data_IF_185301941413
#
_entry.id   IF_185301941413
#
_cell.length_a   1.000
_cell.length_b   1.000
_cell.length_c   1.000
_cell.angle_alpha   90.00
_cell.angle_beta   90.00
_cell.angle_gamma   90.00
#
_symmetry.space_group_name_H-M   'P 1'
#
loop_
_entity.id
_entity.type
_entity.pdbx_description
1 polymer ?
#
# COMPACT_ATOMS: atom_id res chain seq x y z
N UNK A 1 34.67 -0.75 20.20
CA UNK A 1 36.15 -0.24 19.54
C UNK A 1 34.87 0.18 18.39
N UNK A 2 34.60 1.11 17.36
CA UNK A 2 34.31 1.35 16.48
C UNK A 2 34.94 1.06 15.14
N UNK A 3 34.83 -0.31 14.47
CA UNK A 3 35.62 -0.19 13.34
C UNK A 3 35.33 1.20 12.25
N UNK A 4 36.19 1.42 12.07
CA UNK A 4 35.57 3.09 10.94
C UNK A 4 35.19 1.95 9.84
N UNK A 5 33.64 2.33 9.45
CA UNK A 5 33.17 2.46 7.89
C UNK A 5 33.81 2.34 6.90
N UNK A 6 33.48 1.03 6.20
CA UNK A 6 34.12 0.73 5.31
C UNK A 6 33.58 1.85 4.23
N UNK A 7 34.55 2.68 3.56
CA UNK A 7 33.75 3.33 2.42
C UNK A 7 33.89 2.53 0.78
N UNK A 8 33.45 3.22 -0.11
CA UNK A 8 33.30 2.74 -1.51
C UNK A 8 34.64 3.00 -1.80
N UNK A 9 35.06 4.47 -1.53
CA UNK A 9 36.69 4.71 -2.08
C UNK A 9 37.56 3.82 -1.75
N UNK A 10 37.71 3.83 -0.03
CA UNK A 10 38.74 2.75 0.47
C UNK A 10 38.53 1.67 0.00
N UNK A 11 37.39 0.79 -0.57
CA UNK A 11 37.63 -0.56 -1.08
C UNK A 11 37.96 -0.07 -2.65
N UNK A 12 38.00 0.46 -3.86
CA UNK A 12 38.67 0.53 -5.08
C UNK A 12 39.53 1.42 -5.42
N UNK A 13 40.33 1.64 -3.98
CA UNK A 13 42.08 2.01 -3.79
C UNK A 13 42.72 0.58 -3.68
N UNK A 14 41.81 -0.48 -3.86
CA UNK A 14 42.50 -1.65 -3.47
C UNK A 14 43.14 -2.85 -4.77
N UNK A 15 44.12 -3.52 -4.00
CA UNK A 15 44.97 -3.75 -5.35
C UNK A 15 44.03 -5.56 -5.60
N UNK A 16 43.60 -5.70 -6.52
CA UNK A 16 43.45 -7.27 -6.67
C UNK A 16 44.01 -7.91 -7.36
N UNK A 17 44.44 -9.39 -6.79
CA UNK A 17 45.45 -9.86 -7.36
C UNK A 17 44.68 -11.05 -9.06
N UNK A 18 44.03 -10.17 -10.10
CA UNK A 18 42.99 -11.06 -10.96
C UNK A 18 44.02 -11.85 -11.58
N UNK A 19 45.45 -11.92 -11.85
CA UNK A 19 46.70 -12.86 -12.13
C UNK A 19 46.65 -13.89 -11.64
N UNK A 20 46.72 -13.93 -10.06
CA UNK A 20 46.57 -15.12 -9.24
C UNK A 20 44.66 -15.67 -9.23
N UNK A 21 43.87 -15.26 -10.03
CA UNK A 21 42.42 -15.52 -9.66
C UNK A 21 41.88 -16.29 -11.22
N UNK A 22 43.14 -15.83 -12.43
CA UNK A 22 43.25 -16.56 -14.17
C UNK A 22 44.04 -17.93 -13.63
N UNK A 23 45.26 -18.02 -12.37
CA UNK A 23 46.10 -18.68 -12.87
C UNK A 23 45.27 -19.85 -12.52
N UNK A 24 44.60 -19.81 -11.31
CA UNK A 24 43.68 -20.78 -10.62
C UNK A 24 42.40 -21.22 -11.48
N UNK A 25 42.36 -20.35 -12.72
CA UNK A 25 41.02 -20.90 -13.41
C UNK A 25 39.82 -20.79 -12.95
N UNK A 26 40.03 -19.36 -11.79
CA UNK A 26 38.54 -19.20 -11.01
C UNK A 26 38.02 -17.90 -12.11
N UNK A 27 38.64 -17.25 -13.23
CA UNK A 27 38.57 -16.61 -14.38
C UNK A 27 39.07 -16.96 -15.17
N UNK A 28 38.60 -16.50 -16.93
CA UNK A 28 38.99 -16.97 -17.58
C UNK A 28 40.28 -15.38 -18.19
N UNK A 29 40.78 -15.74 -19.22
CA UNK A 29 41.87 -15.18 -20.08
C UNK A 29 41.05 -13.81 -20.22
N UNK A 30 39.77 -13.79 -21.36
CA UNK A 30 38.64 -12.67 -21.88
C UNK A 30 38.59 -12.17 -20.61
N UNK A 31 37.93 -12.74 -19.37
CA UNK A 31 37.59 -11.68 -18.13
C UNK A 31 38.62 -10.83 -17.61
N UNK A 32 40.36 -11.72 -17.56
CA UNK A 32 41.39 -10.84 -16.85
C UNK A 32 41.42 -9.44 -18.13
N UNK A 33 41.44 -9.72 -19.24
CA UNK A 33 41.54 -8.56 -20.11
C UNK A 33 40.36 -7.55 -19.92
N UNK A 34 39.52 -7.74 -19.57
CA UNK A 34 38.16 -6.72 -19.31
C UNK A 34 37.90 -5.92 -18.11
N UNK A 35 38.89 -7.24 -16.99
CA UNK A 35 39.15 -6.30 -15.81
C UNK A 35 40.31 -5.42 -16.21
N UNK A 36 41.47 -6.20 -16.82
CA UNK A 36 42.47 -4.96 -16.64
C UNK A 36 41.80 -3.64 -17.40
N UNK A 37 40.77 -3.89 -18.45
CA UNK A 37 40.65 -2.29 -18.89
C UNK A 37 40.15 -1.76 -18.36
N UNK A 38 38.79 -2.12 -17.19
CA UNK A 38 37.87 -1.46 -16.70
C UNK A 38 39.26 -0.92 -15.12
N UNK A 39 39.64 -1.47 -14.80
CA UNK A 39 40.35 -1.46 -13.53
C UNK A 39 41.31 -0.24 -13.76
N UNK A 40 40.70 0.99 -12.58
CA UNK A 40 41.81 2.21 -11.80
C UNK A 40 41.13 3.40 -13.03
N UNK A 41 40.10 2.99 -14.06
CA UNK A 41 39.92 4.22 -14.71
C UNK A 41 38.78 5.36 -14.33
N UNK A 42 38.76 6.53 -14.76
CA UNK A 42 38.19 7.77 -14.51
C UNK A 42 36.65 6.27 -15.28
N UNK A 43 35.87 7.58 -14.36
CA UNK A 43 34.46 7.51 -14.46
C UNK A 43 33.42 7.31 -16.60
N UNK A 44 34.45 8.16 -16.88
CA UNK A 44 34.35 8.51 -18.60
C UNK A 44 34.77 7.69 -19.29
N UNK A 45 35.73 7.21 -18.71
CA UNK A 45 36.53 5.75 -20.03
C UNK A 45 35.61 4.98 -19.23
N UNK A 46 35.26 4.20 -17.77
CA UNK A 46 34.23 3.24 -17.80
C UNK A 46 33.17 3.74 -18.16
N UNK A 47 32.77 3.96 -18.26
CA UNK A 47 31.09 4.70 -19.07
C UNK A 47 31.29 4.02 -20.92
N UNK A 48 32.50 5.02 -21.66
CA UNK A 48 32.63 4.07 -22.54
C UNK A 48 32.43 3.24 -22.72
N UNK A 49 33.83 2.02 -21.88
CA UNK A 49 33.82 0.66 -21.81
C UNK A 49 32.62 -0.17 -21.90
N UNK A 50 31.41 1.11 -20.82
CA UNK A 50 30.01 -0.04 -20.64
C UNK A 50 29.13 0.52 -22.09
N UNK A 51 29.51 1.29 -22.47
CA UNK A 51 28.69 1.55 -24.16
C UNK A 51 28.97 0.76 -25.29
N UNK A 52 30.58 0.51 -25.26
CA UNK A 52 30.52 -0.27 -26.29
C UNK A 52 30.45 -1.96 -25.76
N UNK A 53 30.30 -2.24 -24.76
CA UNK A 53 30.13 -3.69 -24.94
C UNK A 53 30.08 -4.01 -22.75
N UNK A 54 28.73 -3.13 -22.53
CA UNK A 54 28.28 -3.15 -21.45
C UNK A 54 28.30 -4.34 -20.55
N UNK A 55 27.41 -5.98 -21.45
CA UNK A 55 26.97 -6.99 -21.17
C UNK A 55 27.93 -7.60 -20.47
N UNK A 56 28.87 -7.63 -21.43
CA UNK A 56 30.54 -8.62 -21.52
C UNK A 56 31.00 -8.14 -19.85
N UNK A 57 31.10 -6.63 -19.58
CA UNK A 57 31.68 -6.50 -18.25
C UNK A 57 30.89 -6.82 -17.39
N UNK A 58 29.12 -6.75 -17.48
CA UNK A 58 28.60 -7.21 -16.08
C UNK A 58 28.32 -8.66 -16.04
N UNK A 59 28.74 -9.79 -17.03
CA UNK A 59 29.06 -10.95 -17.19
C UNK A 59 30.37 -11.27 -16.11
N UNK A 60 31.35 -10.48 -16.30
CA UNK A 60 32.35 -10.57 -15.38
C UNK A 60 32.34 -10.32 -14.59
N UNK A 61 31.53 -9.33 -13.74
CA UNK A 61 31.18 -9.10 -12.23
C UNK A 61 30.44 -9.90 -11.62
N UNK A 62 29.55 -10.56 -12.18
CA UNK A 62 28.54 -11.32 -11.61
C UNK A 62 29.57 -12.49 -11.88
N UNK A 63 29.79 -13.58 -12.41
CA UNK A 63 30.84 -14.43 -12.30
C UNK A 63 31.88 -14.60 -11.27
N UNK A 64 32.45 -13.51 -11.32
CA UNK A 64 33.57 -13.00 -9.78
C UNK A 64 32.56 -13.52 -8.37
N UNK A 65 31.68 -12.43 -8.98
CA UNK A 65 30.67 -12.31 -7.42
C UNK A 65 30.09 -13.84 -6.91
N UNK A 66 29.86 -14.73 -8.03
CA UNK A 66 29.16 -16.09 -8.09
C UNK A 66 30.88 -17.65 -7.73
N UNK A 67 31.47 -17.07 -8.20
CA UNK A 67 32.79 -17.84 -8.16
C UNK A 67 33.69 -17.87 -7.32
N UNK A 68 34.28 -16.56 -6.94
CA UNK A 68 35.14 -15.89 -6.24
C UNK A 68 34.44 -15.54 -4.39
N UNK A 69 34.92 -16.23 -3.54
CA UNK A 69 34.60 -15.85 -2.00
C UNK A 69 35.20 -14.90 -0.93
N UNK A 70 36.33 -14.48 -1.46
CA UNK A 70 37.24 -13.82 -0.91
C UNK A 70 36.75 -12.31 -0.42
N UNK A 71 36.42 -11.89 0.60
CA UNK A 71 35.76 -10.57 0.91
C UNK A 71 36.86 -9.25 0.04
N UNK A 72 37.44 -9.41 0.35
CA UNK A 72 38.28 -7.98 -0.94
C UNK A 72 38.00 -7.92 -1.81
N UNK A 73 37.90 -8.93 -2.50
CA UNK A 73 37.59 -9.48 -3.91
C UNK A 73 35.73 -8.81 -4.42
N UNK A 74 35.09 -9.60 -3.26
CA UNK A 74 33.64 -9.34 -3.12
C UNK A 74 33.24 -7.95 -3.09
N UNK A 75 34.07 -7.47 -1.94
CA UNK A 75 33.67 -6.29 -1.80
C UNK A 75 34.10 -4.82 -2.82
N UNK A 76 35.26 -5.15 -3.45
CA UNK A 76 35.78 -4.56 -4.88
C UNK A 76 34.39 -4.35 -5.67
N UNK A 77 34.31 -5.95 -6.00
CA UNK A 77 33.45 -6.07 -7.52
C UNK A 77 32.07 -5.36 -7.10
N UNK A 78 31.32 -5.12 -6.03
CA UNK A 78 30.48 -4.79 -5.69
C UNK A 78 30.21 -3.23 -5.53
N UNK A 79 31.56 -2.99 -5.03
CA UNK A 79 32.03 -1.41 -5.36
C UNK A 79 31.76 -0.63 -6.83
N UNK A 80 32.13 -1.36 -7.61
CA UNK A 80 32.39 -1.05 -8.97
C UNK A 80 31.26 -1.10 -9.71
N UNK A 81 30.53 -2.03 -9.31
CA UNK A 81 28.83 -2.21 -9.44
C UNK A 81 27.96 -1.09 -9.12
N UNK A 82 28.07 -0.67 -8.44
CA UNK A 82 27.37 0.09 -7.42
C UNK A 82 27.78 1.93 -7.51
N UNK A 83 29.01 1.84 -7.91
CA UNK A 83 29.61 3.15 -8.81
C UNK A 83 28.98 3.25 -10.41
N UNK A 84 29.71 2.43 -10.96
CA UNK A 84 28.07 2.10 -11.93
C UNK A 84 27.01 2.48 -12.38
N UNK A 85 25.99 2.05 -11.23
CA UNK A 85 24.97 2.25 -11.13
C UNK A 85 24.29 3.46 -10.52
N UNK A 86 25.07 4.01 -9.57
CA UNK A 86 25.19 5.37 -9.24
C UNK A 86 25.36 6.64 -10.24
N UNK A 87 26.42 6.59 -11.24
CA UNK A 87 26.59 7.32 -12.20
C UNK A 87 25.37 7.24 -12.97
N UNK A 88 25.21 5.81 -13.33
CA UNK A 88 24.24 5.91 -14.60
C UNK A 88 22.86 4.99 -14.22
N UNK A 89 22.04 5.25 -13.33
CA UNK A 89 21.04 4.00 -13.30
C UNK A 89 20.59 3.35 -14.15
N UNK A 90 20.29 3.65 -15.17
CA UNK A 90 19.75 2.78 -16.70
C UNK A 90 20.78 1.73 -16.85
N UNK A 91 22.04 1.96 -16.29
CA UNK A 91 22.96 0.35 -16.70
C UNK A 91 22.60 -0.15 -16.11
N UNK A 92 21.17 -0.55 -15.05
CA UNK A 92 20.68 -1.59 -14.59
C UNK A 92 20.13 -2.62 -15.50
N UNK A 93 19.65 -1.85 -16.53
CA UNK A 93 19.26 -2.60 -17.55
C UNK A 93 20.63 -3.68 -18.68
N UNK A 94 21.92 -3.56 -18.45
CA UNK A 94 22.55 -4.34 -18.77
C UNK A 94 22.51 -5.79 -18.09
N UNK A 95 21.60 -5.77 -16.63
CA UNK A 95 22.04 -7.08 -16.23
C UNK A 95 20.69 -8.20 -16.66
N UNK A 96 19.93 -7.64 -17.87
CA UNK A 96 18.68 -7.98 -18.59
C UNK A 96 19.14 -8.14 -20.10
N UNK A 97 20.58 -8.13 -20.65
CA UNK A 97 20.77 -8.35 -21.55
C UNK A 97 20.70 -9.64 -22.03
N UNK A 98 20.21 -10.23 -23.25
CA UNK A 98 20.17 -11.44 -23.74
C UNK A 98 21.56 -12.36 -23.74
N UNK A 99 22.54 -11.11 -23.99
CA UNK A 99 23.72 -12.13 -23.94
C UNK A 99 24.10 -12.91 -22.23
N UNK A 100 22.98 -12.38 -21.42
CA UNK A 100 23.37 -12.82 -20.13
C UNK A 100 22.25 -14.31 -20.00
N UNK A 101 21.61 -14.65 -21.01
CA UNK A 101 20.64 -15.30 -20.71
C UNK A 101 20.85 -17.24 -20.15
N UNK A 102 22.35 -17.53 -20.03
CA UNK A 102 22.85 -18.25 -19.42
C UNK A 102 23.84 -18.55 -18.21
N UNK A 103 23.98 -16.75 -17.69
CA UNK A 103 23.80 -16.31 -16.34
C UNK A 103 22.72 -15.99 -15.24
N UNK A 104 22.99 -16.67 -14.34
CA UNK A 104 22.26 -16.08 -13.10
C UNK A 104 22.72 -15.08 -12.49
N UNK A 105 21.86 -13.21 -12.62
CA UNK A 105 22.37 -12.38 -12.57
C UNK A 105 21.53 -11.67 -11.18
N UNK A 106 20.94 -12.88 -10.43
CA UNK A 106 19.84 -12.34 -9.37
C UNK A 106 20.79 -13.17 -8.16
N UNK A 107 21.13 -14.46 -8.03
CA UNK A 107 21.25 -15.37 -7.45
C UNK A 107 22.74 -15.09 -6.11
N UNK A 108 23.74 -14.46 -7.15
CA UNK A 108 24.98 -13.83 -6.36
C UNK A 108 25.02 -13.02 -5.62
N UNK A 109 23.83 -11.96 -5.76
CA UNK A 109 23.79 -10.47 -4.51
C UNK A 109 22.30 -11.21 -3.40
N UNK A 110 21.31 -12.11 -3.79
CA UNK A 110 21.08 -12.16 -2.81
C UNK A 110 21.50 -13.20 -1.76
N UNK A 111 22.17 -14.19 -2.42
CA UNK A 111 23.65 -15.20 -1.74
C UNK A 111 23.85 -13.84 -0.38
N UNK A 112 24.73 -12.84 -1.25
CA UNK A 112 25.42 -12.17 -0.40
C UNK A 112 24.81 -11.16 0.88
N UNK A 113 23.27 -10.96 0.58
CA UNK A 113 23.07 -10.53 1.58
C UNK A 113 22.84 -11.20 3.39
N UNK A 114 22.94 -12.43 2.75
CA UNK A 114 23.20 -13.60 4.31
C UNK A 114 24.66 -13.57 4.53
N UNK A 115 25.28 -12.89 4.52
CA UNK A 115 27.18 -13.25 4.38
C UNK A 115 27.58 -11.55 4.39
N UNK A 116 29.09 -12.03 5.07
CA UNK A 116 29.59 -10.61 5.16
C UNK A 116 29.55 -9.53 6.31
N UNK A 117 30.19 -8.79 6.31
CA UNK A 117 29.78 -7.53 6.48
C UNK A 117 28.55 -6.44 6.38
N UNK A 118 28.86 -5.54 6.89
CA UNK A 118 27.57 -4.61 6.21
C UNK A 118 27.34 -4.10 5.12
N UNK A 119 28.75 -3.52 4.84
CA UNK A 119 29.37 -3.11 3.25
C UNK A 119 28.38 -4.29 2.12
N UNK A 120 28.92 -5.18 2.65
CA UNK A 120 28.49 -6.36 1.76
C UNK A 120 27.11 -6.81 1.21
N UNK A 121 26.06 -6.39 2.54
CA UNK A 121 24.97 -6.52 2.74
C UNK A 121 24.20 -5.21 2.11
N UNK A 122 24.90 -4.08 2.16
CA UNK A 122 24.00 -2.78 2.14
C UNK A 122 24.10 -2.60 0.68
N UNK A 123 25.14 -2.99 -0.07
CA UNK A 123 25.53 -2.84 -1.42
C UNK A 123 25.00 -3.97 -2.40
N UNK A 124 25.01 -5.42 -2.04
CA UNK A 124 24.13 -6.62 -2.92
C UNK A 124 22.22 -6.04 -2.73
N UNK A 125 21.69 -5.60 -1.35
CA UNK A 125 20.38 -4.57 -1.44
C UNK A 125 20.04 -4.02 -2.29
N UNK A 126 20.87 -3.13 -2.20
CA UNK A 126 21.24 -1.73 -3.48
C UNK A 126 20.80 -2.20 -4.78
N UNK A 127 21.68 -2.74 -5.30
CA UNK A 127 22.11 -3.09 -6.71
C UNK A 127 20.57 -4.06 -6.62
N UNK A 128 20.62 -5.37 -6.03
CA UNK A 128 19.80 -6.34 -6.76
C UNK A 128 18.37 -5.38 -6.85
N UNK A 129 17.58 -4.48 -6.08
CA UNK A 129 16.64 -3.64 -5.70
C UNK A 129 16.61 -2.96 -6.92
N UNK A 130 17.74 -2.37 -7.90
CA UNK A 130 17.99 -1.39 -8.73
C UNK A 130 17.65 -2.44 -10.08
N UNK A 131 18.34 -3.41 -10.01
CA UNK A 131 18.08 -4.62 -11.28
C UNK A 131 16.92 -5.09 -11.36
N UNK A 132 16.02 -5.56 -10.83
CA UNK A 132 15.12 -6.05 -10.22
C UNK A 132 14.23 -5.02 -10.70
N UNK A 133 14.05 -3.64 -10.31
CA UNK A 133 12.67 -2.97 -10.98
C UNK A 133 12.71 -2.44 -12.02
N UNK A 134 14.13 -2.76 -12.69
CA UNK A 134 13.89 -1.99 -14.39
C UNK A 134 14.11 -3.30 -15.02
N UNK A 135 13.79 -4.75 -14.73
CA UNK A 135 13.72 -5.75 -15.59
C UNK A 135 12.12 -5.39 -16.53
N UNK A 136 12.75 -6.28 -17.75
CA UNK A 136 11.48 -6.47 -18.95
C UNK A 136 10.50 -7.12 -18.01
N UNK A 137 9.24 -6.13 -18.45
CA UNK A 137 7.76 -6.25 -17.81
C UNK A 137 7.36 -8.03 -18.71
N UNK A 138 7.91 -8.23 -19.80
CA UNK A 138 7.26 -9.47 -20.81
C UNK A 138 7.50 -10.76 -20.12
N UNK A 139 8.18 -10.85 -18.57
CA UNK A 139 8.70 -12.12 -18.83
C UNK A 139 7.63 -13.06 -17.93
N UNK A 140 6.62 -12.06 -17.84
CA UNK A 140 5.62 -13.04 -16.38
C UNK A 140 4.84 -13.87 -17.86
N UNK A 141 5.02 -15.14 -17.45
CA UNK A 141 4.11 -15.92 -17.82
C UNK A 141 3.78 -16.51 -19.34
N UNK A 142 4.75 -16.79 -20.11
CA UNK A 142 4.92 -18.32 -21.36
C UNK A 142 4.96 -19.32 -20.86
N UNK A 143 4.66 -20.58 -20.01
CA UNK A 143 4.58 -21.49 -19.95
C UNK A 143 4.76 -22.32 -21.39
N UNK A 144 6.08 -22.17 -22.02
CA UNK A 144 5.99 -23.11 -23.30
C UNK A 144 6.14 -24.17 -23.32
N UNK A 145 4.60 -24.80 -23.35
CA UNK A 145 4.19 -26.57 -23.75
C UNK A 145 5.18 -27.47 -24.88
N UNK A 146 6.34 -27.47 -23.61
CA UNK A 146 6.53 -29.10 -24.92
C UNK A 146 7.81 -28.53 -25.66
N UNK A 147 9.42 -28.84 -25.19
CA UNK A 147 9.85 -29.80 -25.82
C UNK A 147 11.34 -30.49 -24.81
N UNK A 148 11.68 -31.46 -25.03
CA UNK A 148 12.63 -32.11 -24.14
C UNK A 148 13.81 -31.45 -24.74
N UNK A 149 14.50 -31.08 -23.77
CA UNK A 149 16.61 -31.64 -23.71
C UNK A 149 17.47 -30.72 -23.30
N UNK A 150 18.18 -30.63 -22.27
CA UNK A 150 19.06 -30.68 -21.46
C UNK A 150 18.68 -30.16 -19.92
N UNK A 151 19.33 -30.74 -19.19
CA UNK A 151 19.09 -30.35 -17.98
C UNK A 151 20.03 -29.08 -17.47
N UNK A 152 19.49 -28.02 -17.93
CA UNK A 152 19.80 -26.62 -17.67
C UNK A 152 19.55 -26.44 -15.95
N UNK A 153 20.48 -25.78 -15.30
CA UNK A 153 20.06 -25.57 -13.84
C UNK A 153 19.32 -24.98 -13.95
N UNK A 154 18.09 -24.92 -13.00
CA UNK A 154 17.01 -24.19 -12.34
C UNK A 154 17.59 -22.80 -12.02
N UNK A 155 17.39 -21.44 -13.19
CA UNK A 155 17.65 -20.32 -12.55
C UNK A 155 16.85 -20.06 -11.39
N UNK A 156 17.10 -18.94 -10.90
CA UNK A 156 16.42 -18.42 -9.35
C UNK A 156 15.16 -17.80 -9.58
N UNK A 157 13.73 -18.25 -9.48
CA UNK A 157 12.85 -17.21 -10.13
C UNK A 157 12.90 -15.96 -9.76
N UNK A 158 12.26 -15.09 -10.47
CA UNK A 158 12.11 -13.68 -10.06
C UNK A 158 11.30 -12.95 -8.95
N UNK A 159 9.98 -14.17 -8.75
CA UNK A 159 8.95 -14.65 -7.53
C UNK A 159 10.18 -14.92 -6.48
N UNK A 160 10.55 -15.22 -6.19
CA UNK A 160 11.45 -16.01 -5.47
C UNK A 160 12.83 -15.10 -4.75
N UNK A 161 13.27 -14.25 -5.54
CA UNK A 161 14.34 -13.17 -5.92
C UNK A 161 13.28 -11.76 -4.67
N UNK A 162 12.42 -11.55 -5.30
CA UNK A 162 11.34 -10.74 -4.96
C UNK A 162 11.44 -10.91 -3.08
N UNK A 163 10.55 -12.08 -3.07
CA UNK A 163 10.21 -12.41 -1.88
C UNK A 163 11.34 -13.02 -0.78
N UNK A 164 12.45 -13.34 -1.41
CA UNK A 164 14.08 -13.55 -0.56
C UNK A 164 14.58 -11.82 -0.19
N UNK A 165 14.11 -11.27 -1.22
CA UNK A 165 14.59 -9.51 -0.68
C UNK A 165 13.29 -8.94 0.07
N UNK A 166 12.49 -9.32 0.16
CA UNK A 166 11.43 -8.54 0.63
C UNK A 166 11.59 -9.31 2.06
N UNK A 167 11.93 -10.69 2.57
CA UNK A 167 12.19 -11.21 3.99
C UNK A 167 13.41 -10.47 4.61
N UNK A 168 14.37 -9.98 4.02
CA UNK A 168 16.07 -9.79 4.12
C UNK A 168 15.33 -7.88 4.57
N UNK A 169 14.55 -7.60 3.67
CA UNK A 169 14.65 -6.08 4.08
C UNK A 169 13.46 -6.04 5.35
N UNK A 170 12.43 -7.11 5.55
CA UNK A 170 11.74 -7.06 7.03
C UNK A 170 12.53 -7.23 8.43
N UNK A 171 13.64 -8.37 7.82
CA UNK A 171 14.33 -8.27 9.04
C UNK A 171 15.60 -7.00 9.43
N UNK A 172 15.89 -6.22 8.49
CA UNK A 172 16.56 -4.85 8.54
C UNK A 172 15.39 -3.97 9.54
N UNK A 173 14.31 -4.19 9.28
CA UNK A 173 13.14 -3.13 10.15
C UNK A 173 13.38 -3.65 11.03
N UNK A 174 13.23 -5.27 11.88
CA UNK A 174 13.22 -5.61 13.21
C UNK A 174 14.12 -5.34 13.75
N UNK A 175 15.21 -5.80 13.42
CA UNK A 175 16.94 -5.54 13.63
C UNK A 175 17.66 -5.80 13.01
N UNK A 176 18.01 -4.31 12.57
CA UNK A 176 18.98 -3.68 11.74
C UNK A 176 20.50 -4.31 12.01
N UNK A 177 21.25 -4.71 10.79
CA UNK A 177 22.29 -4.98 11.00
C UNK A 177 23.90 -3.94 10.97
N UNK A 178 23.23 -2.95 10.53
CA UNK A 178 23.36 -2.14 11.06
C UNK A 178 22.99 -0.71 11.71
N UNK A 179 23.02 0.27 13.36
CA UNK A 179 22.56 0.84 13.70
C UNK A 179 21.64 2.21 13.44
N UNK A 180 22.35 2.92 12.43
CA UNK A 180 22.00 4.13 11.24
C UNK A 180 21.77 3.70 10.29
N UNK A 181 22.08 2.60 9.38
CA UNK A 181 21.76 2.33 8.16
C UNK A 181 20.99 1.65 7.65
N UNK A 182 20.60 0.93 8.42
CA UNK A 182 19.98 -0.69 7.97
C UNK A 182 18.54 0.09 8.01
N UNK A 183 17.95 0.75 8.87
CA UNK A 183 16.61 1.03 8.56
C UNK A 183 16.28 1.93 7.30
N UNK A 184 17.40 2.47 6.91
CA UNK A 184 17.36 4.00 5.88
C UNK A 184 17.53 3.07 4.55
N UNK A 185 18.61 2.19 4.77
CA UNK A 185 19.08 1.22 3.89
C UNK A 185 17.39 0.47 3.09
N UNK A 186 16.75 -0.38 4.24
CA UNK A 186 15.65 -1.20 4.13
C UNK A 186 14.79 -0.04 3.10
N UNK A 187 14.27 1.24 3.77
CA UNK A 187 13.43 2.16 3.46
C UNK A 187 13.28 2.13 2.03
N UNK A 188 14.12 2.70 1.63
CA UNK A 188 15.21 2.99 0.40
C UNK A 188 14.70 2.16 -0.58
N UNK A 189 14.63 0.55 -0.04
CA UNK A 189 14.90 -0.29 -1.21
C UNK A 189 13.39 -0.91 -1.60
N UNK A 190 12.50 -0.70 0.03
CA UNK A 190 10.86 -1.01 -0.39
C UNK A 190 10.13 0.25 -1.24
N UNK A 191 10.72 1.89 -0.55
CA UNK A 191 10.08 2.34 -1.71
C UNK A 191 10.16 2.78 -3.45
N UNK A 192 11.00 1.30 -3.95
CA UNK A 192 11.28 0.95 -5.16
C UNK A 192 10.88 -0.04 -5.56
N UNK A 193 10.74 -1.37 -4.64
CA UNK A 193 10.48 -2.54 -4.83
C UNK A 193 8.70 -2.26 -4.65
N UNK A 194 8.18 -1.56 -4.00
CA UNK A 194 6.61 -1.77 -3.32
C UNK A 194 5.69 -0.85 -4.63
N UNK A 195 6.49 -0.66 -5.50
CA UNK A 195 5.75 -0.39 -7.10
C UNK A 195 4.86 -1.98 -7.90
N UNK A 196 5.87 -3.43 -7.25
CA UNK A 196 5.36 -4.08 -7.69
C UNK A 196 4.69 -4.67 -6.92
N UNK A 197 3.13 -5.21 -7.81
CA UNK A 197 2.40 -5.99 -6.66
C UNK A 197 3.01 -7.39 -6.15
N UNK A 198 3.69 -8.18 -6.38
CA UNK A 198 4.43 -9.23 -5.89
C UNK A 198 4.78 -8.89 -4.53
N UNK A 199 5.64 -8.12 -4.58
CA UNK A 199 6.10 -7.11 -3.58
C UNK A 199 5.29 -6.73 -2.44
N UNK A 200 4.31 -6.14 -2.46
CA UNK A 200 3.10 -5.53 -1.72
C UNK A 200 2.69 -6.56 -1.05
N UNK A 201 1.95 -7.88 -1.56
CA UNK A 201 1.54 -9.22 -1.09
C UNK A 201 2.30 -9.41 -0.56
N UNK A 202 3.74 -10.11 -0.41
CA UNK A 202 4.70 -10.28 -0.25
C UNK A 202 5.60 -9.77 1.67
N UNK A 203 5.12 -8.28 1.52
CA UNK A 203 5.62 -7.65 2.24
C UNK A 203 4.50 -7.54 3.31
N UNK A 204 3.34 -7.69 2.97
CA UNK A 204 1.86 -7.30 4.12
C UNK A 204 1.92 -9.34 4.62
N UNK A 205 1.87 -10.09 3.85
CA UNK A 205 2.66 -11.52 4.60
C UNK A 205 3.39 -11.50 5.39
N UNK A 206 4.82 -10.60 4.94
CA UNK A 206 5.68 -10.14 6.03
C UNK A 206 5.58 -9.96 7.40
N UNK A 207 4.56 -9.65 7.61
CA UNK A 207 3.80 -8.20 8.79
C UNK A 207 4.66 -6.83 8.70
N UNK A 208 4.80 -6.72 7.39
CA UNK A 208 5.69 -5.80 6.97
C UNK A 208 5.21 -4.49 7.59
N UNK A 209 3.90 -4.19 7.35
CA UNK A 209 3.27 -2.93 7.44
C UNK A 209 3.66 -2.46 8.72
N UNK A 210 3.17 -3.59 9.72
CA UNK A 210 3.73 -3.32 11.26
C UNK A 210 5.13 -2.67 11.51
N UNK A 211 6.68 -2.38 10.78
CA UNK A 211 7.10 -2.06 10.82
C UNK A 211 7.30 -0.45 10.64
N UNK A 212 6.77 -0.37 9.27
CA UNK A 212 6.52 1.10 8.56
C UNK A 212 6.10 1.90 9.79
N UNK A 213 5.06 1.87 10.30
CA UNK A 213 3.65 2.58 11.31
C UNK A 213 4.54 3.11 12.56
N UNK A 214 5.73 2.41 13.04
CA UNK A 214 6.43 3.52 14.41
C UNK A 214 7.12 4.66 13.46
N UNK A 215 7.83 4.12 12.14
CA UNK A 215 8.46 5.24 11.51
C UNK A 215 7.83 6.68 11.19
N UNK A 216 6.35 6.47 10.88
CA UNK A 216 6.07 7.95 10.97
C UNK A 216 5.46 8.33 11.91
N UNK A 217 6.48 9.30 12.01
CA UNK A 217 6.85 10.28 13.17
C UNK A 217 7.13 11.63 12.45
N UNK A 218 6.74 13.06 13.25
CA UNK A 218 6.58 14.11 13.06
C UNK A 218 8.56 14.19 12.76
N UNK A 219 9.11 15.02 12.04
CA UNK A 219 10.28 15.34 11.75
C UNK A 219 10.75 15.87 13.35
N UNK A 220 11.06 15.31 14.75
CA UNK A 220 11.71 15.57 15.76
C UNK A 220 12.97 15.13 15.56
N UNK A 221 14.06 15.99 16.12
CA UNK A 221 15.43 16.47 15.81
C UNK A 221 16.43 14.98 15.96
N UNK A 222 15.89 13.80 15.27
CA UNK A 222 16.49 12.39 15.41
C UNK A 222 16.06 11.62 13.88
N UNK A 223 15.14 12.00 13.13
CA UNK A 223 14.75 11.55 11.79
C UNK A 223 15.48 12.39 10.60
N UNK A 224 15.53 11.67 9.78
CA UNK A 224 16.47 12.33 8.13
C UNK A 224 14.72 12.85 7.83
N UNK A 225 14.79 13.77 6.76
CA UNK A 225 13.71 14.50 6.55
C UNK A 225 13.45 13.31 4.79
N UNK A 226 13.97 12.75 4.66
CA UNK A 226 14.54 11.89 3.56
C UNK A 226 14.14 10.15 3.89
N UNK A 227 14.14 9.85 5.40
CA UNK A 227 13.42 8.64 5.68
C UNK A 227 12.36 8.65 6.00
N UNK A 228 11.72 9.74 6.65
CA UNK A 228 10.38 10.25 6.70
C UNK A 228 9.95 10.06 5.20
N UNK A 229 10.15 10.85 4.46
CA UNK A 229 9.67 10.91 3.00
C UNK A 229 9.78 9.45 2.34
N UNK A 230 10.61 9.14 2.44
CA UNK A 230 10.64 7.01 1.46
C UNK A 230 9.51 6.71 2.48
N UNK A 231 9.24 6.47 4.06
CA UNK A 231 8.26 5.86 4.67
C UNK A 231 7.25 6.31 4.14
N UNK A 232 6.95 7.76 4.18
CA UNK A 232 5.11 8.00 3.30
C UNK A 232 5.18 7.24 2.12
N UNK A 233 6.25 7.30 1.16
CA UNK A 233 6.15 6.97 0.27
C UNK A 233 6.09 5.51 0.22
N UNK A 234 6.60 4.85 1.17
CA UNK A 234 6.30 3.42 1.37
C UNK A 234 4.58 3.21 1.11
N UNK A 235 3.94 4.01 2.50
CA UNK A 235 2.97 3.89 2.81
C UNK A 235 1.76 3.94 1.71
N UNK A 236 2.14 5.70 0.87
CA UNK A 236 1.25 5.56 -0.20
C UNK A 236 1.34 4.91 -1.36
N UNK A 237 2.61 3.99 -1.98
CA UNK A 237 2.60 2.80 -2.67
C UNK A 237 1.31 1.57 -2.34
N UNK A 238 1.69 1.35 -0.72
CA UNK A 238 0.66 0.31 0.22
C UNK A 238 -1.11 0.83 0.21
N UNK A 239 -0.92 1.93 -0.39
CA UNK A 239 -2.72 2.71 -0.35
C UNK A 239 -3.32 2.10 -1.77
N UNK A 240 -2.54 1.26 -2.32
CA UNK A 240 -3.44 0.83 -3.83
C UNK A 240 -3.53 -0.81 -3.35
N UNK A 241 -3.33 -1.49 -2.32
CA UNK A 241 -3.25 -2.87 -2.14
C UNK A 241 -4.33 -2.97 -1.05
N UNK A 242 -5.28 -3.87 -1.09
CA UNK A 242 -6.82 -3.66 0.22
C UNK A 242 -5.99 -4.35 1.39
N UNK A 243 -5.46 -5.66 1.25
CA UNK A 243 -5.01 -6.18 2.10
C UNK A 243 -4.14 -5.60 3.46
N UNK A 244 -3.41 -4.18 2.57
CA UNK A 244 -2.50 -3.01 3.13
C UNK A 244 -3.47 -2.36 4.27
N UNK A 245 -4.74 -2.02 3.31
CA UNK A 245 -5.57 -0.65 3.93
C UNK A 245 -6.55 -1.46 5.00
N UNK A 246 -6.85 -2.39 4.64
CA UNK A 246 -7.33 -3.32 6.10
C UNK A 246 -6.37 -3.13 7.62
N UNK A 247 -4.87 -3.34 7.37
CA UNK A 247 -3.99 -3.23 8.31
C UNK A 247 -4.09 -1.80 8.38
N UNK A 248 -4.01 -0.74 7.49
CA UNK A 248 -3.66 0.65 7.97
C UNK A 248 -4.82 1.45 8.99
N UNK A 249 -6.24 0.93 8.30
CA UNK A 249 -7.69 0.99 8.62
C UNK A 249 -7.67 1.25 10.42
N UNK A 250 -6.99 -0.03 10.71
CA UNK A 250 -6.99 -0.85 12.02
C UNK A 250 -5.72 -0.24 13.14
N UNK A 251 -4.79 0.45 12.39
CA UNK A 251 -3.69 0.94 13.09
C UNK A 251 -4.02 2.39 13.46
N UNK A 252 -3.09 2.53 14.32
CA UNK A 252 -2.86 4.00 14.07
C UNK A 252 -2.12 5.05 13.11
N UNK A 253 -2.38 4.70 12.08
CA UNK A 253 -1.63 5.47 10.88
C UNK A 253 -2.43 6.38 10.95
N UNK A 254 -3.50 6.62 10.84
CA UNK A 254 -4.14 8.04 10.30
C UNK A 254 -4.18 9.15 11.35
N UNK A 255 -4.14 9.33 12.53
CA UNK A 255 -3.12 10.41 13.46
C UNK A 255 -1.56 10.90 13.10
N UNK A 256 -1.06 9.81 12.84
CA UNK A 256 0.19 9.69 12.85
C UNK A 256 0.52 10.54 11.29
N UNK A 257 -0.34 9.77 9.95
CA UNK A 257 -0.25 10.54 9.23
C UNK A 257 -0.78 12.18 9.26
N UNK A 258 -1.91 12.41 9.77
CA UNK A 258 -2.39 13.50 10.05
C UNK A 258 -1.67 14.80 11.09
N UNK A 259 -0.50 14.13 11.59
CA UNK A 259 0.86 14.74 12.85
C UNK A 259 1.96 14.88 11.53
N UNK A 260 2.37 14.32 10.63
CA UNK A 260 3.26 14.38 9.78
C UNK A 260 2.79 15.72 8.84
N UNK A 261 1.63 16.05 8.29
CA UNK A 261 1.49 17.50 7.73
C UNK A 261 1.18 18.32 8.53
N UNK A 262 0.50 18.06 9.45
CA UNK A 262 0.95 19.34 10.65
C UNK A 262 1.83 19.95 11.00
N UNK A 263 3.23 19.29 10.99
CA UNK A 263 4.40 19.25 11.22
C UNK A 263 5.35 19.82 10.05
N UNK A 264 5.24 19.09 8.76
CA UNK A 264 6.04 19.25 7.94
C UNK A 264 5.92 20.20 6.88
N UNK A 265 6.93 21.10 6.53
CA UNK A 265 7.36 22.13 6.26
C UNK A 265 7.97 21.56 4.74
N UNK A 266 7.91 20.56 4.25
CA UNK A 266 8.57 19.89 3.06
C UNK A 266 7.38 19.05 2.15
N UNK A 267 7.42 20.38 0.77
CA UNK A 267 6.21 19.84 -0.17
C UNK A 267 6.35 18.59 -0.67
N UNK A 268 7.15 17.88 -0.69
CA UNK A 268 7.40 16.09 -1.27
C UNK A 268 7.19 15.52 0.08
N UNK A 269 6.85 16.07 1.25
CA UNK A 269 6.41 14.91 2.59
C UNK A 269 4.84 15.05 2.41
N UNK A 270 4.83 16.15 2.42
CA UNK A 270 3.45 16.67 2.32
C UNK A 270 2.80 15.88 1.24
N UNK A 271 3.11 16.45 0.36
CA UNK A 271 1.95 15.67 -0.62
C UNK A 271 1.92 14.04 -0.80
N UNK A 272 2.83 13.40 -0.54
CA UNK A 272 3.02 12.06 -0.74
C UNK A 272 1.88 11.62 0.55
N UNK A 273 1.95 12.18 1.85
CA UNK A 273 0.89 11.59 2.82
C UNK A 273 -0.85 12.65 1.92
N UNK A 274 -0.47 13.59 1.78
CA UNK A 274 -1.92 13.98 0.86
C UNK A 274 -2.40 12.93 -0.30
N UNK A 275 -1.84 12.74 -0.48
CA UNK A 275 -1.90 11.74 -1.59
C UNK A 275 -2.21 10.38 -1.44
N UNK A 276 -1.92 10.15 0.05
CA UNK A 276 -2.06 8.77 0.60
C UNK A 276 -3.42 8.64 1.17
N UNK A 277 -3.93 9.90 1.99
CA UNK A 277 -4.99 10.36 2.83
C UNK A 277 -6.49 9.81 1.74
N UNK A 278 -5.76 10.83 0.50
CA UNK A 278 -7.18 10.70 -0.31
C UNK A 278 -7.22 9.12 -1.19
N UNK A 279 -5.73 8.36 -0.99
CA UNK A 279 -6.16 6.77 -1.58
C UNK A 279 -7.46 6.53 -0.31
N UNK A 280 -6.97 6.96 0.72
CA UNK A 280 -7.50 5.66 2.04
C UNK A 280 -9.47 6.71 2.10
N UNK A 281 -9.57 7.64 1.85
CA UNK A 281 -10.81 8.58 2.27
C UNK A 281 -11.93 7.86 1.89
N UNK A 282 -12.08 7.01 0.30
CA UNK A 282 -12.76 6.40 0.38
C UNK A 282 -13.25 4.42 0.59
N UNK A 283 -11.96 4.61 1.25
CA UNK A 283 -12.02 2.92 1.96
C UNK A 283 -13.00 2.74 3.38
N UNK A 284 -13.95 2.18 3.01
CA UNK A 284 -14.69 1.74 4.25
C UNK A 284 -15.10 3.16 5.34
N UNK A 285 -14.49 2.90 6.91
CA UNK A 285 -15.03 4.16 7.97
C UNK A 285 -13.68 5.16 7.66
N UNK A 286 -13.18 5.14 6.77
CA UNK A 286 -11.51 5.70 6.79
C UNK A 286 -11.98 7.31 6.83
N UNK A 287 -12.56 8.04 5.72
CA UNK A 287 -13.20 9.19 5.89
C UNK A 287 -13.95 9.85 6.54
N UNK A 288 -14.64 9.09 7.71
CA UNK A 288 -15.59 9.12 8.48
C UNK A 288 -14.44 9.46 9.96
N UNK A 289 -13.56 8.33 10.19
CA UNK A 289 -12.34 9.09 11.14
C UNK A 289 -11.33 9.92 10.74
N UNK A 290 -11.26 10.47 9.54
CA UNK A 290 -10.60 11.56 8.91
C UNK A 290 -11.00 12.86 10.02
N UNK A 291 -12.58 12.74 9.34
CA UNK A 291 -13.52 13.69 10.03
C UNK A 291 -13.18 13.99 11.27
N UNK A 292 -13.20 12.95 12.10
CA UNK A 292 -13.23 13.05 13.58
C UNK A 292 -11.95 13.23 13.73
N UNK A 293 -10.81 13.08 13.02
CA UNK A 293 -9.37 13.10 13.48
C UNK A 293 -9.05 15.25 12.90
N UNK A 294 -10.17 15.78 12.96
CA UNK A 294 -10.26 17.30 12.24
C UNK A 294 -9.58 17.75 10.88
N UNK A 295 -9.10 16.24 10.17
CA UNK A 295 -8.75 16.58 9.37
C UNK A 295 -8.84 17.70 8.11
N UNK A 296 -10.59 18.05 8.17
CA UNK A 296 -10.77 19.34 7.36
C UNK A 296 -10.15 20.65 7.52
N UNK A 297 -9.97 20.92 9.04
CA UNK A 297 -9.32 21.33 9.28
C UNK A 297 -8.21 22.17 8.70
N UNK A 298 -7.55 20.66 9.12
CA UNK A 298 -5.82 20.69 8.59
C UNK A 298 -5.38 21.09 7.47
N UNK A 299 -6.34 20.56 6.45
CA UNK A 299 -6.68 20.44 5.03
C UNK A 299 -6.81 22.35 4.89
N UNK A 300 -7.23 22.94 5.10
CA UNK A 300 -8.04 24.35 5.30
C UNK A 300 -6.60 24.93 6.04
N UNK A 301 -5.93 24.89 6.57
CA UNK A 301 -4.63 25.60 7.28
C UNK A 301 -3.47 25.09 6.39
N UNK A 302 -3.68 24.05 5.42
CA UNK A 302 -2.18 23.57 4.31
C UNK A 302 -2.92 24.54 3.52
N UNK A 303 -3.92 24.49 2.91
CA UNK A 303 -4.07 25.61 1.81
C UNK A 303 -4.01 27.09 1.64
N UNK A 304 -3.64 27.37 2.98
CA UNK A 304 -4.08 28.88 3.38
C UNK A 304 -2.02 29.26 3.32
N UNK A 305 -1.21 27.72 3.19
CA UNK A 305 0.23 28.00 2.93
C UNK A 305 0.79 28.29 1.11
N UNK A 306 1.75 28.85 1.31
CA UNK A 306 1.97 29.47 -0.58
C UNK A 306 2.71 27.89 -0.60
N UNK A 307 2.50 26.94 -0.99
CA UNK A 307 2.98 25.94 -2.23
C UNK A 307 3.51 26.26 -3.31
N UNK A 308 4.55 25.83 -3.79
CA UNK A 308 4.95 25.71 -5.35
C UNK A 308 4.54 24.29 -6.53
N UNK A 309 4.18 23.72 -5.27
CA UNK A 309 3.78 22.22 -6.11
C UNK A 309 2.89 22.18 -6.49
N UNK A 310 2.00 22.21 -7.68
CA UNK A 310 1.02 22.31 -8.29
C UNK A 310 -0.31 20.46 -8.08
N UNK A 311 1.07 19.97 -7.86
CA UNK A 311 0.26 18.27 -7.76
C UNK A 311 -0.25 18.46 -6.41
N UNK A 312 0.63 18.97 -5.82
CA UNK A 312 -0.09 19.23 -4.06
C UNK A 312 -1.31 19.99 -4.15
N UNK A 313 -1.35 21.10 -4.75
CA UNK A 313 -2.54 21.65 -4.72
C UNK A 313 -3.61 21.40 -5.07
N UNK A 314 -3.71 20.47 -5.98
CA UNK A 314 -5.00 19.66 -6.63
C UNK A 314 -5.37 18.46 -5.84
N UNK A 315 -4.22 18.09 -5.41
CA UNK A 315 -4.28 16.95 -4.06
C UNK A 315 -5.17 17.39 -3.25
N UNK A 316 -4.74 18.57 -2.78
CA UNK A 316 -5.28 19.37 -1.11
C UNK A 316 -7.13 19.82 -1.78
N UNK A 317 -7.10 20.23 -2.72
CA UNK A 317 -8.39 20.34 -3.38
C UNK A 317 -8.97 19.00 -3.84
N UNK A 318 -8.99 18.22 -3.72
CA UNK A 318 -9.60 17.03 -4.51
C UNK A 318 -9.93 16.52 -2.83
N UNK A 319 -8.93 16.26 -1.93
CA UNK A 319 -9.42 15.91 -0.21
C UNK A 319 -10.21 16.87 0.42
N UNK A 320 -10.10 18.08 0.00
CA UNK A 320 -11.09 18.47 0.98
C UNK A 320 -12.56 18.52 0.65
N UNK A 321 -12.79 18.29 -1.09
CA UNK A 321 -14.16 18.15 -1.34
C UNK A 321 -14.51 16.70 -1.25
N UNK A 322 -13.65 15.69 -1.08
CA UNK A 322 -14.09 14.29 -0.38
C UNK A 322 -14.52 13.93 1.15
N UNK A 323 -13.77 14.79 1.42
CA UNK A 323 -13.85 15.27 3.54
C UNK A 323 -15.66 16.15 3.18
N UNK A 324 -15.76 17.36 2.10
CA UNK A 324 -17.18 17.68 2.73
C UNK A 324 -18.39 16.99 2.21
N UNK A 325 -17.88 15.96 1.11
CA UNK A 325 -19.55 14.84 1.10
C UNK A 325 -19.20 13.79 2.39
N UNK A 326 -18.06 13.50 2.75
CA UNK A 326 -18.04 12.92 4.10
C UNK A 326 -18.62 13.46 5.12
N UNK A 327 -18.32 14.64 5.80
CA UNK A 327 -19.28 15.22 6.46
C UNK A 327 -20.84 15.76 6.55
N UNK A 328 -21.04 15.71 4.95
CA UNK A 328 -22.66 15.66 4.76
C UNK A 328 -23.25 14.24 4.82
N UNK A 329 -22.66 13.32 4.60
CA UNK A 329 -23.02 11.99 4.87
C UNK A 329 -23.44 11.73 6.26
N UNK A 330 -22.12 12.25 7.10
CA UNK A 330 -22.32 12.20 8.57
C UNK A 330 -23.29 12.95 8.81
N UNK A 331 -23.43 14.00 8.41
CA UNK A 331 -24.34 14.99 9.08
C UNK A 331 -26.24 14.38 8.80
N UNK A 332 -26.52 13.96 7.80
CA UNK A 332 -27.65 13.46 7.31
C UNK A 332 -27.73 12.29 8.07
N UNK A 333 -27.35 11.48 8.21
CA UNK A 333 -27.34 10.32 8.96
C UNK A 333 -27.26 10.81 10.66
N UNK A 334 -26.42 11.17 11.16
CA UNK A 334 -26.52 11.65 12.85
C UNK A 334 -27.90 12.29 12.77
N UNK A 335 -28.65 13.21 11.88
CA UNK A 335 -30.02 13.98 12.10
C UNK A 335 -30.57 13.10 12.29
N UNK A 336 -30.78 11.71 11.21
CA UNK A 336 -31.62 10.65 11.24
C UNK A 336 -31.80 10.08 12.93
N UNK A 337 -30.71 9.84 13.09
CA UNK A 337 -30.15 9.10 13.94
C UNK A 337 -31.08 9.56 15.47
N UNK A 338 -30.96 10.96 15.45
CA UNK A 338 -31.52 12.06 16.84
C UNK A 338 -32.95 12.07 16.35
N UNK A 339 -33.63 12.33 15.21
CA UNK A 339 -34.79 12.00 14.54
C UNK A 339 -35.39 10.51 15.35
N UNK A 340 -34.79 9.33 15.06
CA UNK A 340 -35.39 8.36 15.32
C UNK A 340 -35.52 7.75 17.32
N UNK A 341 -34.19 8.36 17.52
CA UNK A 341 -34.15 8.37 18.95
C UNK A 341 -35.20 8.94 19.53
N UNK A 342 -35.58 10.43 19.32
CA UNK A 342 -36.61 11.52 19.51
C UNK A 342 -37.95 10.71 19.81
N UNK A 343 -38.03 10.18 18.87
CA UNK A 343 -39.39 8.88 18.64
C UNK A 343 -40.55 9.70 17.89
N UNK A 344 -40.33 10.64 17.21
CA UNK A 344 -41.15 11.60 16.84
C UNK A 344 -40.70 11.91 15.07
N UNK A 345 -41.14 10.91 14.12
CA UNK A 345 -41.25 10.57 13.05
C UNK A 345 -41.50 11.84 12.08
N UNK A 346 -41.15 12.66 11.36
CA UNK A 346 -41.85 13.19 10.09
C UNK A 346 -41.32 13.07 8.77
N UNK A 347 -42.25 13.01 7.83
CA UNK A 347 -41.51 12.85 6.22
C UNK A 347 -40.74 14.01 6.02
N UNK A 348 -39.12 13.79 5.84
CA UNK A 348 -38.05 14.65 5.23
C UNK A 348 -37.74 14.02 4.49
N UNK A 349 -37.19 14.52 3.40
CA UNK A 349 -36.49 13.89 1.91
C UNK A 349 -35.61 12.85 2.23
N UNK A 350 -34.72 13.04 3.75
CA UNK A 350 -34.04 11.58 3.71
C UNK A 350 -34.88 10.16 3.24
N UNK A 351 -35.96 9.96 3.91
CA UNK A 351 -36.44 9.06 4.31
C UNK A 351 -37.13 8.31 2.48
N UNK A 352 -37.04 9.03 1.43
CA UNK A 352 -37.63 8.99 0.63
C UNK A 352 -36.51 8.55 -0.52
N UNK A 353 -35.11 9.17 -0.07
CA UNK A 353 -33.95 9.21 -0.81
C UNK A 353 -33.24 8.11 -1.11
N UNK A 354 -32.81 7.43 -2.25
CA UNK A 354 -32.33 6.25 -2.26
C UNK A 354 -30.78 6.14 -2.24
N UNK A 355 -30.36 7.20 -2.00
CA UNK A 355 -28.99 7.17 -2.22
C UNK A 355 -28.74 7.64 -0.88
N UNK A 356 -29.02 8.40 0.26
CA UNK A 356 -29.79 7.95 1.78
C UNK A 356 -29.49 6.59 2.34
N UNK A 357 -30.34 5.99 1.84
CA UNK A 357 -30.57 4.47 2.10
C UNK A 357 -29.12 3.71 1.86
N UNK A 358 -29.33 4.03 0.22
CA UNK A 358 -27.47 2.96 0.44
C UNK A 358 -26.39 3.13 0.52
N UNK A 359 -26.15 5.12 0.97
CA UNK A 359 -25.10 5.38 1.44
C UNK A 359 -24.46 4.90 2.63
N UNK A 360 -26.09 4.47 3.91
CA UNK A 360 -25.87 5.04 5.34
C UNK A 360 -26.43 3.64 5.81
N UNK A 361 -26.73 2.35 4.61
CA UNK A 361 -27.53 0.99 5.50
C UNK A 361 -26.74 0.29 6.08
N UNK A 362 -24.73 0.18 5.91
CA UNK A 362 -24.11 0.10 6.97
C UNK A 362 -23.94 0.63 8.50
N UNK A 363 -24.61 1.80 8.66
CA UNK A 363 -24.97 2.59 10.16
C UNK A 363 -25.69 1.92 10.30
N UNK A 364 -27.19 1.61 10.21
CA UNK A 364 -27.54 0.84 10.87
C UNK A 364 -27.43 -0.80 11.90
N UNK A 365 -25.82 -1.29 11.18
CA UNK A 365 -25.94 -2.43 11.55
C UNK A 365 -24.97 -1.83 13.26
N UNK A 366 -24.89 -1.11 13.57
CA UNK A 366 -24.02 -0.34 14.99
C UNK A 366 -25.07 -0.53 16.03
N UNK A 367 -24.01 -0.88 17.08
CA UNK A 367 -24.36 -1.02 18.59
C UNK A 367 -25.76 -1.97 18.33
N UNK A 368 -25.40 -3.19 17.20
CA UNK A 368 -26.44 -4.25 17.16
C UNK A 368 -28.35 -4.09 16.84
N UNK A 369 -27.53 -3.19 15.83
CA UNK A 369 -28.65 -2.50 15.02
C UNK A 369 -29.88 -1.91 16.15
N UNK A 370 -29.24 -1.08 17.04
CA UNK A 370 -29.60 0.33 17.99
C UNK A 370 -31.32 0.91 17.32
N UNK A 371 -30.65 1.38 15.74
CA UNK A 371 -31.70 2.03 15.40
C UNK A 371 -33.11 1.62 14.57
N UNK A 372 -32.93 0.38 14.66
CA UNK A 372 -33.68 -0.67 13.79
C UNK A 372 -34.73 -1.17 14.81
N UNK A 373 -33.96 -1.42 16.22
CA UNK A 373 -34.64 -1.80 17.44
C UNK A 373 -35.61 -0.63 17.75
N UNK A 374 -35.02 0.59 17.85
CA UNK A 374 -35.71 1.98 18.34
C UNK A 374 -36.96 2.12 17.21
N UNK A 375 -36.82 2.06 15.78
CA UNK A 375 -37.84 2.60 15.01
C UNK A 375 -38.91 0.79 15.34
N UNK A 376 -38.83 -0.34 15.39
CA UNK A 376 -39.54 -0.91 15.98
C UNK A 376 -40.33 -1.05 17.15
N UNK A 377 -39.52 -0.32 18.28
CA UNK A 377 -39.92 0.17 19.90
C UNK A 377 -40.87 1.29 19.17
N UNK A 378 -41.28 2.38 18.53
CA UNK A 378 -41.88 3.01 17.79
C UNK A 378 -43.17 2.68 17.31
N UNK A 379 -43.19 1.70 16.75
CA UNK A 379 -44.13 0.95 16.31
C UNK A 379 -45.30 0.34 17.35
N UNK A 380 -44.56 -0.03 18.77
CA UNK A 380 -45.60 -0.48 19.62
C UNK A 380 -46.03 0.89 20.82
N UNK A 381 -45.26 2.17 20.46
CA UNK A 381 -45.28 3.04 21.80
C UNK A 381 -45.85 3.96 21.15
N UNK A 382 -45.74 4.19 19.66
CA UNK A 382 -46.46 5.47 19.13
C UNK A 382 -47.95 5.17 18.87
N UNK A 383 -47.88 6.47 19.16
CA UNK A 383 -50.18 6.93 18.96
C UNK A 383 -49.69 7.79 17.81
N UNK A 384 -49.07 8.86 17.27
CA UNK A 384 -48.69 9.73 16.49
C UNK A 384 -49.23 8.88 14.25
N UNK A 385 -49.51 8.85 14.11
CA UNK A 385 -50.42 8.27 12.83
C UNK A 385 -49.37 8.70 11.60
N UNK A 386 -48.29 9.49 11.88
CA UNK A 386 -47.50 10.16 10.81
C UNK A 386 -46.00 9.41 11.37
N UNK A 387 -45.62 9.43 12.57
CA UNK A 387 -44.58 8.63 13.10
C UNK A 387 -44.45 7.03 12.82
N UNK A 388 -45.81 6.95 13.36
CA UNK A 388 -45.85 5.16 12.49
C UNK A 388 -45.75 4.77 11.11
N UNK A 389 -46.34 6.05 10.38
CA UNK A 389 -46.47 5.72 8.71
C UNK A 389 -44.67 6.04 8.75
N UNK A 390 -44.35 6.64 8.83
CA UNK A 390 -42.29 6.98 8.65
C UNK A 390 -41.90 5.91 8.59
N UNK A 391 -42.22 5.08 10.31
CA UNK A 391 -41.15 4.12 10.79
C UNK A 391 -41.56 2.58 9.86
N UNK A 392 -43.00 2.19 9.28
CA UNK A 392 -42.96 1.48 8.49
C UNK A 392 -41.74 1.22 7.28
N UNK A 393 -42.31 2.62 7.03
CA UNK A 393 -41.38 2.84 5.99
C UNK A 393 -40.17 2.79 6.02
N UNK A 394 -39.28 3.39 6.52
CA UNK A 394 -38.37 3.15 6.93
C UNK A 394 -37.62 1.37 7.16
N UNK A 395 -38.29 1.34 7.81
CA UNK A 395 -37.94 -0.32 8.04
C UNK A 395 -38.35 -0.80 6.55
N UNK A 396 -39.35 -0.77 5.71
CA UNK A 396 -39.49 -0.82 4.50
C UNK A 396 -38.04 -0.92 3.44
N UNK A 397 -37.98 0.62 3.74
CA UNK A 397 -36.36 0.90 3.27
C UNK A 397 -34.99 -0.14 3.35
N UNK A 398 -34.76 -0.24 4.83
CA UNK A 398 -34.13 -0.89 5.12
C UNK A 398 -34.41 -2.65 4.89
N UNK A 399 -35.02 -3.33 4.69
CA UNK A 399 -35.86 -4.76 4.04
C UNK A 399 -35.30 -4.49 2.38
N UNK A 400 -35.33 -3.52 2.03
CA UNK A 400 -34.68 -3.13 0.79
C UNK A 400 -33.39 -3.32 -0.03
N UNK A 401 -33.12 -2.27 0.78
CA UNK A 401 -31.36 -1.59 0.77
C UNK A 401 -30.27 -2.96 1.20
N UNK A 402 -31.16 -3.17 2.32
CA UNK A 402 -29.98 -4.26 3.40
C UNK A 402 -29.68 -5.82 2.96
N UNK A 403 -28.61 -6.38 2.19
CA UNK A 403 -28.38 -7.61 1.40
C UNK A 403 -28.99 -8.44 2.93
N UNK A 404 -29.02 -8.28 3.87
CA UNK A 404 -29.53 -9.37 4.73
C UNK A 404 -30.77 -8.73 5.68
N UNK A 405 -31.40 -7.67 5.06
CA UNK A 405 -32.70 -6.71 5.81
C UNK A 405 -33.81 -7.90 6.19
N UNK A 406 -34.49 -8.83 5.50
CA UNK A 406 -35.66 -9.56 5.56
C UNK A 406 -35.24 -10.44 6.61
N UNK A 407 -33.97 -11.15 6.84
CA UNK A 407 -33.36 -11.87 7.71
C UNK A 407 -33.47 -11.18 8.93
N UNK A 408 -32.61 -9.96 8.96
CA UNK A 408 -32.45 -9.36 10.54
C UNK A 408 -33.73 -9.10 11.11
N UNK A 409 -34.87 -8.54 10.09
CA UNK A 409 -36.04 -8.08 10.11
C UNK A 409 -36.75 -9.16 11.21
N UNK A 410 -37.00 -9.80 10.33
CA UNK A 410 -37.84 -11.16 10.89
C UNK A 410 -37.17 -11.27 12.34
N UNK A 411 -35.64 -11.85 12.45
CA UNK A 411 -35.37 -12.34 13.75
C UNK A 411 -35.40 -11.08 14.92
N UNK A 412 -35.77 -9.80 14.53
CA UNK A 412 -35.91 -8.59 15.41
C UNK A 412 -37.81 -8.76 15.65
N UNK A 413 -38.59 -9.68 15.05
CA UNK A 413 -39.65 -9.85 15.88
C UNK A 413 -40.69 -8.61 15.03
N UNK A 414 -40.25 -8.08 14.20
CA UNK A 414 -40.61 -6.89 13.14
C UNK A 414 -42.78 -7.56 12.44
N UNK A 415 -42.19 -8.45 11.90
CA UNK A 415 -43.53 -8.73 11.50
C UNK A 415 -44.97 -8.83 11.92
N UNK A 416 -44.86 -9.23 13.60
CA UNK A 416 -46.23 -9.03 14.51
C UNK A 416 -46.76 -7.53 14.57
N UNK A 417 -45.59 -7.15 14.39
CA UNK A 417 -45.64 -5.24 14.90
C UNK A 417 -46.06 -4.68 14.00
N UNK A 418 -45.64 -5.05 12.64
CA UNK A 418 -46.42 -4.15 11.49
C UNK A 418 -47.70 -4.92 11.10
N UNK A 419 -47.77 -5.99 11.24
CA UNK A 419 -49.20 -6.69 11.21
C UNK A 419 -50.09 -6.35 11.79
N UNK A 420 -50.24 -5.71 13.09
CA UNK A 420 -51.33 -4.86 14.17
C UNK A 420 -51.59 -3.71 13.11
N UNK A 421 -50.98 -3.11 12.44
CA UNK A 421 -51.02 -1.43 11.79
C UNK A 421 -51.48 -1.93 10.57
N UNK A 422 -51.80 -3.18 10.00
CA UNK A 422 -52.55 -3.32 8.28
C UNK A 422 -53.78 -2.79 8.39
N UNK A 423 -54.72 -2.39 9.85
CA UNK A 423 -55.92 -2.12 10.01
C UNK A 423 -56.17 -0.59 10.58
N UNK A 424 -54.83 0.04 10.81
CA UNK A 424 -55.20 1.21 11.08
C UNK A 424 -56.11 2.18 10.87
N UNK A 425 -56.28 3.15 11.34
CA UNK A 425 -57.65 3.81 11.16
C UNK A 425 -56.65 5.60 9.85
N UNK A 426 -55.56 5.42 9.86
CA UNK A 426 -54.53 6.10 9.04
C UNK A 426 -54.60 5.54 8.17
N UNK A 427 -54.83 6.01 6.70
CA UNK A 427 -55.22 5.53 5.63
C UNK A 427 -53.35 5.17 5.19
N UNK A 428 -52.67 6.28 5.50
CA UNK A 428 -50.93 6.24 5.72
C UNK A 428 -50.12 5.15 6.38
N UNK A 429 -50.74 5.05 7.38
CA UNK A 429 -50.29 3.97 8.18
C UNK A 429 -50.29 2.43 7.73
N UNK A 430 -51.65 2.19 7.42
CA UNK A 430 -51.82 1.08 6.36
C UNK A 430 -51.01 0.70 5.32
N UNK A 431 -50.87 1.63 4.38
CA UNK A 431 -50.43 2.20 3.18
C UNK A 431 -49.40 1.97 3.31
N UNK A 432 -47.91 2.39 4.63
CA UNK A 432 -46.59 1.97 4.63
C UNK A 432 -46.81 0.31 5.46
N UNK A 433 -47.59 0.20 6.27
CA UNK A 433 -47.60 -1.37 7.02
C UNK A 433 -47.66 -2.29 5.20
N UNK A 434 -48.78 -2.25 5.05
CA UNK A 434 -48.91 -2.98 3.88
C UNK A 434 -47.27 -3.11 2.82
N UNK A 435 -47.27 -1.81 2.68
CA UNK A 435 -45.60 -2.25 1.73
C UNK A 435 -44.32 -2.73 2.64
N UNK A 436 -44.26 -2.91 3.87
CA UNK A 436 -43.48 -3.31 4.60
C UNK A 436 -43.10 -4.71 4.40
N UNK A 437 -44.71 -5.30 5.11
CA UNK A 437 -45.39 -6.70 4.72
C UNK A 437 -45.12 -7.19 3.37
N UNK A 438 -45.71 -6.52 2.28
CA UNK A 438 -44.86 -6.96 0.81
C UNK A 438 -43.38 -7.09 0.68
N UNK A 439 -42.74 -6.13 1.46
CA UNK A 439 -40.83 -6.33 0.97
C UNK A 439 -40.50 -7.19 1.68
N UNK A 440 -41.19 -7.97 3.24
CA UNK A 440 -41.05 -9.05 4.15
C UNK A 440 -41.27 -10.44 3.38
N UNK A 441 -42.43 -10.42 2.70
CA UNK A 441 -42.55 -11.54 2.39
C UNK A 441 -42.23 -11.93 0.65
N UNK A 442 -42.17 -10.97 -0.43
CA UNK A 442 -41.65 -11.02 -1.71
C UNK A 442 -40.44 -10.87 -2.21
N UNK A 443 -39.78 -10.22 -0.92
CA UNK A 443 -38.48 -9.91 -1.47
C UNK A 443 -37.98 -9.08 -2.52
N UNK A 444 -36.90 -8.49 -2.66
CA UNK A 444 -36.79 -7.16 -3.28
C UNK A 444 -37.16 -7.49 -4.84
N UNK A 445 -37.00 -8.50 -5.38
CA UNK A 445 -37.32 -8.55 -7.28
C UNK A 445 -38.67 -8.95 -7.77
N UNK A 446 -39.68 -9.12 -6.68
CA UNK A 446 -41.00 -9.08 -6.35
C UNK A 446 -41.73 -7.65 -6.06
N UNK A 447 -41.37 -6.85 -5.58
CA UNK A 447 -41.85 -5.68 -5.04
C UNK A 447 -41.73 -4.73 -5.97
N UNK A 448 -40.78 -4.55 -6.95
CA UNK A 448 -41.12 -3.64 -8.24
C UNK A 448 -42.24 -4.12 -9.43
N UNK A 449 -42.71 -5.35 -9.12
CA UNK A 449 -43.81 -5.61 -10.12
C UNK A 449 -45.26 -5.03 -9.60
N UNK A 450 -45.17 -4.04 -8.64
CA UNK A 450 -46.33 -4.51 -8.07
C UNK A 450 -46.41 -3.07 -7.42
N UNK A 451 -45.59 -1.64 -7.76
CA UNK A 451 -45.75 -0.40 -7.70
C UNK A 451 -46.50 -0.13 -9.55
N UNK A 452 -47.83 -0.16 -9.08
CA UNK A 452 -48.87 0.84 -10.48
C UNK A 452 -49.41 1.22 -9.78
#
# INVERSE_FOLDING_TARGET
>A
MDQAELTTDQVLNRDIPWETYMSTKLISGTSLQLLRRYDHRSESQRAQLLDDDGPAYVRVFVRVLRDIFKEDTVEYVLALIDEMLTANPKRARLFHDNALADDDTYEPFLRLLRKGNWFVQEKSCKILALIVSVRPKNQSGVASNGETSNEKKPFTSIDDVLIGLVKWLCEQLKKPSHPTRGVPTAINCLSTLLKEPVVRSSFVQADGVKLLVPLICPASTQQSIQLLYETCLCIWLLSYYEPAIEYLATSRTLPRLIEVVKSSTKEKVVRVVVLTLKNLMSKGTLGAQMVDLQLPQVVQSLKAQAWSDEDLLEALNSLEEGLKDNIKKLSSFDKYKQEVLLGNLDWSPMHKDPIFWRENITNFEEHDFQILRVLLTILDSSNDPRTLAVACFDISQFIQVHPAGRIIVTDLKAKERVMKLMNHESAEVTKNALLCIQRLFLGAKYASFLQV
#
